data_IF_520617647045
#
_entry.id   IF_520617647045
#
_cell.length_a   1.000
_cell.length_b   1.000
_cell.length_c   1.000
_cell.angle_alpha   90.00
_cell.angle_beta   90.00
_cell.angle_gamma   90.00
#
_symmetry.space_group_name_H-M   'P 1'
#
loop_
_entity.id
_entity.type
_entity.pdbx_description
1 polymer ?
#
# COMPACT_ATOMS: atom_id res chain seq x y z
N UNK A 1 -12.03 7.63 -2.90
CA UNK A 1 -11.10 8.63 -2.66
C UNK A 1 -11.00 9.73 -1.38
N UNK A 2 -12.64 9.88 -1.23
CA UNK A 2 -12.84 10.87 -0.26
C UNK A 2 -12.17 10.50 0.84
N UNK A 3 -12.35 9.17 1.71
CA UNK A 3 -11.65 8.24 2.69
C UNK A 3 -10.35 8.84 2.68
N UNK A 4 -9.60 8.40 2.38
CA UNK A 4 -8.35 8.81 2.32
C UNK A 4 -7.64 10.34 1.82
N UNK A 5 -8.62 10.98 1.36
CA UNK A 5 -8.57 12.54 1.84
C UNK A 5 -8.69 12.97 2.94
N UNK A 6 -9.56 12.97 3.76
CA UNK A 6 -9.78 12.88 4.82
C UNK A 6 -8.93 12.50 5.86
N UNK A 7 -8.55 11.28 5.52
CA UNK A 7 -7.69 10.77 6.34
C UNK A 7 -6.12 11.86 6.36
N UNK A 8 -6.35 12.04 5.51
CA UNK A 8 -4.79 12.59 4.54
C UNK A 8 -4.87 14.31 5.70
N UNK A 9 -6.08 14.53 5.25
CA UNK A 9 -6.35 16.53 6.51
C UNK A 9 -6.18 16.23 7.70
N UNK A 10 -6.75 14.61 8.10
CA UNK A 10 -6.62 14.27 9.67
C UNK A 10 -5.22 14.47 10.33
N UNK A 11 -4.05 13.65 9.32
CA UNK A 11 -2.67 13.59 9.84
C UNK A 11 -1.82 15.07 9.65
N UNK A 12 -2.89 15.82 8.55
CA UNK A 12 -1.46 16.78 8.52
C UNK A 12 -1.86 18.16 9.43
N UNK A 13 -2.88 17.83 10.42
CA UNK A 13 -3.05 18.30 11.59
C UNK A 13 -1.55 17.80 12.79
N UNK A 14 -0.29 16.73 12.63
CA UNK A 14 0.60 16.21 13.21
C UNK A 14 1.85 16.76 12.17
N UNK A 15 1.60 16.73 11.15
CA UNK A 15 2.74 16.94 10.28
C UNK A 15 2.89 18.38 9.50
N UNK A 16 2.27 19.34 9.79
CA UNK A 16 1.57 20.71 9.39
C UNK A 16 1.51 20.73 7.68
N UNK A 17 2.30 19.98 7.13
CA UNK A 17 2.08 19.93 5.60
C UNK A 17 1.83 18.45 5.19
N UNK A 18 1.23 18.02 4.07
CA UNK A 18 1.14 16.79 3.35
C UNK A 18 0.99 16.56 2.19
N UNK A 19 1.61 15.80 1.34
CA UNK A 19 1.16 15.15 0.26
C UNK A 19 0.78 13.93 -0.33
N UNK A 20 0.11 13.82 -0.87
CA UNK A 20 -0.90 12.42 -1.53
C UNK A 20 -1.16 12.30 -2.32
N UNK A 21 -0.24 11.38 -2.93
CA UNK A 21 -0.09 10.93 -4.24
C UNK A 21 -1.02 9.26 -4.47
N UNK A 22 -2.37 10.08 -5.27
CA UNK A 22 -3.18 8.97 -5.40
C UNK A 22 -2.81 8.43 -7.05
N UNK A 23 -2.55 7.45 -7.18
CA UNK A 23 -2.05 6.25 -7.76
C UNK A 23 -2.99 5.74 -8.75
N UNK A 24 -3.74 5.69 -9.99
CA UNK A 24 -4.69 4.66 -10.57
C UNK A 24 -3.75 3.31 -10.31
N UNK A 25 -4.33 2.40 -10.18
CA UNK A 25 -4.09 1.10 -9.86
C UNK A 25 -4.71 -0.17 -10.97
N UNK A 26 -5.84 0.37 -11.26
CA UNK A 26 -6.95 -0.54 -11.69
C UNK A 26 -6.50 -1.69 -12.88
N UNK A 27 -5.85 -0.72 -13.84
CA UNK A 27 -5.12 -1.42 -14.89
C UNK A 27 -3.92 -2.12 -14.63
N UNK A 28 -3.24 -1.63 -14.04
CA UNK A 28 -2.03 -2.77 -13.35
C UNK A 28 -2.17 -4.01 -12.79
N UNK A 29 -3.35 -3.41 -12.06
CA UNK A 29 -4.07 -4.85 -11.20
C UNK A 29 -4.66 -5.99 -12.33
N UNK A 30 -5.46 -5.48 -13.28
CA UNK A 30 -6.03 -5.79 -14.30
C UNK A 30 -5.07 -6.85 -15.05
N UNK A 31 -3.91 -6.10 -15.32
CA UNK A 31 -2.96 -7.08 -16.03
C UNK A 31 -2.09 -7.98 -14.99
N UNK A 32 -1.99 -7.44 -13.94
CA UNK A 32 -1.44 -8.91 -13.21
C UNK A 32 -2.53 -10.26 -12.93
N UNK A 33 -3.65 -10.01 -12.78
CA UNK A 33 -5.15 -10.88 -13.12
C UNK A 33 -4.92 -11.53 -13.76
N UNK A 34 -4.70 -11.26 -15.63
CA UNK A 34 -4.65 -12.08 -17.01
C UNK A 34 -3.62 -12.64 -16.76
N UNK A 35 -2.16 -12.01 -16.37
CA UNK A 35 -0.86 -12.70 -16.62
C UNK A 35 -0.25 -14.02 -15.27
N UNK A 36 -0.98 -13.64 -14.16
CA UNK A 36 -0.80 -14.43 -12.68
C UNK A 36 -1.47 -14.87 -12.44
N UNK A 37 -1.28 -16.16 -11.70
CA UNK A 37 -1.88 -16.97 -10.70
C UNK A 37 -2.61 -16.58 -9.50
N UNK A 38 -4.07 -17.17 -9.72
CA UNK A 38 -4.49 -16.27 -8.18
C UNK A 38 -4.35 -16.45 -7.10
N UNK A 39 -3.13 -17.55 -6.86
CA UNK A 39 -3.12 -16.87 -5.23
C UNK A 39 -1.85 -16.35 -4.88
N UNK A 40 -1.32 -15.87 -6.25
CA UNK A 40 0.10 -15.18 -6.29
C UNK A 40 -0.82 -13.77 -6.28
N UNK A 41 -1.12 -13.25 -6.61
CA UNK A 41 -1.65 -11.88 -6.72
C UNK A 41 -1.63 -10.80 -5.96
N UNK A 42 -1.83 -11.23 -4.66
CA UNK A 42 -1.63 -10.21 -3.49
C UNK A 42 -0.57 -9.74 -3.42
N UNK A 43 0.20 -10.75 -3.55
CA UNK A 43 2.18 -10.40 -3.31
C UNK A 43 2.39 -9.61 -4.29
N UNK A 44 2.21 -10.06 -5.44
CA UNK A 44 2.52 -8.96 -6.55
C UNK A 44 2.20 -7.67 -6.77
N UNK A 45 0.37 -7.36 -6.13
CA UNK A 45 -0.18 -6.19 -6.12
C UNK A 45 1.14 -5.26 -5.19
N UNK A 46 0.91 -5.81 -4.19
CA UNK A 46 2.02 -5.34 -2.84
C UNK A 46 3.14 -5.04 -3.15
N UNK A 47 3.88 -5.94 -4.07
CA UNK A 47 5.25 -6.01 -4.42
C UNK A 47 5.57 -4.61 -5.60
N UNK A 48 4.44 -4.76 -6.72
CA UNK A 48 4.15 -3.62 -7.40
C UNK A 48 3.81 -2.34 -6.37
N UNK A 49 2.69 -1.91 -5.87
CA UNK A 49 2.96 -0.83 -5.05
C UNK A 49 4.05 -0.29 -4.21
N UNK A 50 4.89 -1.28 -4.14
CA UNK A 50 6.20 -1.40 -3.27
C UNK A 50 7.19 -0.61 -4.00
N UNK A 51 7.33 -0.75 -5.62
CA UNK A 51 8.09 -0.49 -6.29
C UNK A 51 7.72 1.12 -6.72
N UNK A 52 6.37 1.31 -6.88
CA UNK A 52 5.69 2.42 -7.24
C UNK A 52 6.26 3.09 -6.18
N UNK A 53 5.78 3.33 -4.96
CA UNK A 53 6.06 3.65 -3.93
C UNK A 53 7.32 3.98 -3.75
N UNK A 54 8.56 3.19 -4.13
CA UNK A 54 10.04 4.10 -3.64
C UNK A 54 10.19 4.38 -5.25
N UNK A 55 9.88 4.45 -6.55
CA UNK A 55 9.93 5.45 -7.53
C UNK A 55 9.93 6.70 -7.25
N UNK A 56 8.34 7.06 -6.35
CA UNK A 56 7.93 8.62 -5.80
C UNK A 56 8.89 8.75 -4.64
N UNK A 57 9.19 7.67 -3.62
CA UNK A 57 9.81 8.23 -2.65
C UNK A 57 11.36 8.74 -3.22
N UNK A 58 11.98 8.17 -4.24
CA UNK A 58 13.22 8.38 -5.23
C UNK A 58 12.55 10.30 -5.32
N UNK A 59 12.32 10.49 -6.38
CA UNK A 59 11.96 11.58 -6.70
C UNK A 59 11.39 12.68 -5.50
N UNK A 60 10.75 12.26 -4.31
CA UNK A 60 10.72 12.77 -3.65
C UNK A 60 11.99 13.23 -2.33
N UNK A 61 13.04 12.16 -2.83
CA UNK A 61 14.13 12.55 -1.33
C UNK A 61 13.73 11.64 -0.29
N UNK A 62 12.94 10.91 -0.82
CA UNK A 62 12.78 10.14 1.23
C UNK A 62 13.56 9.18 1.38
N UNK A 63 14.08 8.63 2.92
CA UNK A 63 14.98 8.27 3.04
C UNK A 63 14.57 6.76 3.47
N UNK A 64 13.08 6.42 3.19
CA UNK A 64 12.73 5.14 3.49
C UNK A 64 10.78 5.10 3.38
N UNK A 65 10.20 3.57 3.41
CA UNK A 65 9.00 3.64 3.43
C UNK A 65 8.32 3.56 4.29
N UNK A 66 7.30 3.69 4.75
CA UNK A 66 6.40 3.56 6.20
C UNK A 66 5.11 2.50 5.89
N UNK A 67 4.92 1.56 6.50
CA UNK A 67 3.72 0.91 6.13
C UNK A 67 2.90 0.51 7.35
N UNK A 68 1.56 0.28 7.02
CA UNK A 68 0.72 -0.32 8.61
C UNK A 68 0.68 -1.48 8.65
N UNK A 69 1.58 -2.50 8.58
CA UNK A 69 1.72 -4.14 8.73
C UNK A 69 1.93 -4.43 10.20
N UNK A 70 0.90 -5.50 10.58
CA UNK A 70 0.99 -6.06 11.41
C UNK A 70 1.54 -7.44 11.54
N UNK A 71 2.14 -8.54 12.14
CA UNK A 71 2.90 -9.52 12.24
C UNK A 71 1.47 -10.50 12.19
N UNK A 72 1.18 -11.16 10.85
CA UNK A 72 -0.02 -12.24 11.44
C UNK A 72 -1.38 -12.16 11.41
N UNK A 73 -1.99 -10.50 11.18
CA UNK A 73 -3.38 -10.59 10.77
C UNK A 73 -3.68 -10.67 9.66
N UNK A 74 -3.30 -10.58 8.65
CA UNK A 74 -3.61 -11.57 7.27
C UNK A 74 -2.85 -11.95 6.67
N UNK A 75 -3.27 -13.10 5.82
CA UNK A 75 -2.22 -13.58 4.85
C UNK A 75 -1.28 -12.92 4.11
N UNK A 76 -1.07 -12.07 3.65
CA UNK A 76 0.14 -11.13 3.51
C UNK A 76 1.09 -10.55 4.09
N UNK A 77 0.73 -10.94 5.40
CA UNK A 77 1.52 -10.44 6.93
C UNK A 77 1.68 -11.73 7.18
N UNK A 78 2.17 -12.50 6.45
CA UNK A 78 3.57 -13.95 6.80
C UNK A 78 4.80 -13.35 7.17
N UNK A 79 5.73 -14.01 7.68
CA UNK A 79 6.82 -13.67 7.63
C UNK A 79 7.42 -14.24 6.41
N UNK A 80 7.04 -14.87 5.92
CA UNK A 80 7.53 -15.03 4.16
C UNK A 80 6.96 -14.37 3.58
N UNK A 81 6.07 -13.67 3.59
CA UNK A 81 5.26 -13.00 2.67
C UNK A 81 5.95 -11.64 2.45
N UNK A 82 5.92 -11.12 4.16
CA UNK A 82 6.30 -9.36 4.24
C UNK A 82 8.08 -9.97 3.93
N UNK A 83 8.51 -10.39 3.78
CA UNK A 83 10.07 -10.80 3.64
C UNK A 83 10.24 -10.94 1.81
N UNK A 84 9.27 -11.74 0.93
CA UNK A 84 9.03 -11.61 -0.53
C UNK A 84 8.48 -10.00 -0.49
N UNK A 85 7.48 -9.63 0.03
CA UNK A 85 7.34 -8.33 -0.53
C UNK A 85 8.43 -7.25 -0.58
N UNK A 86 8.76 -6.99 0.65
CA UNK A 86 9.89 -6.32 0.92
C UNK A 86 11.34 -6.42 0.07
N UNK A 87 11.84 -7.15 -0.69
CA UNK A 87 12.57 -7.31 -1.92
C UNK A 87 12.29 -6.71 -3.20
N UNK A 88 11.26 -5.95 -3.36
CA UNK A 88 10.59 -5.30 -4.03
C UNK A 88 11.23 -3.70 -4.01
N UNK A 89 11.73 -3.74 -3.02
CA UNK A 89 12.71 -2.49 -2.57
C UNK A 89 13.90 -2.28 -1.97
N UNK A 90 14.71 -1.31 -2.49
CA UNK A 90 16.18 -1.77 -1.70
C UNK A 90 15.91 -0.21 -0.37
N UNK A 91 14.90 -0.02 -0.68
CA UNK A 91 14.54 1.07 0.54
C UNK A 91 13.98 0.17 1.95
N UNK A 92 14.82 1.09 2.66
CA UNK A 92 14.25 0.82 4.72
C UNK A 92 12.35 0.92 4.61
N UNK A 93 12.36 0.02 5.27
CA UNK A 93 10.67 -0.22 5.19
C UNK A 93 10.06 -0.12 6.98
N UNK A 94 9.62 0.87 7.41
CA UNK A 94 9.52 0.98 8.95
C UNK A 94 8.07 0.62 9.42
N UNK A 95 7.76 -0.40 10.11
CA UNK A 95 6.44 -1.15 10.52
C UNK A 95 6.64 -0.85 11.72
N UNK A 96 5.66 0.19 12.45
CA UNK A 96 5.40 0.87 13.57
C UNK A 96 4.82 -0.32 14.79
N UNK A 97 3.87 -0.77 13.60
CA UNK A 97 2.68 -2.35 13.76
C UNK A 97 2.72 -3.19 14.19
N UNK A 98 3.82 -3.50 13.60
CA UNK A 98 4.67 -5.19 13.40
C UNK A 98 4.28 -6.13 14.39
N UNK A 99 4.29 -5.59 15.73
CA UNK A 99 4.19 -6.41 17.13
C UNK A 99 2.79 -6.09 17.62
N UNK A 100 1.64 -5.26 17.40
CA UNK A 100 0.59 -4.37 18.09
C UNK A 100 -0.41 -5.54 17.73
N UNK A 101 -1.54 -5.76 18.35
CA UNK A 101 -2.26 -6.51 18.13
C UNK A 101 -3.55 -5.82 17.32
N UNK A 102 -4.85 -6.00 17.10
CA UNK A 102 -5.63 -5.24 16.27
C UNK A 102 -6.23 -4.64 17.11
N UNK A 103 -6.45 -4.88 18.65
CA UNK A 103 -7.14 -3.88 19.79
C UNK A 103 -6.23 -2.93 20.41
N UNK A 104 -5.03 -2.86 19.95
CA UNK A 104 -4.28 -1.99 20.37
C UNK A 104 -3.75 -1.17 19.43
N UNK A 105 -3.93 -1.51 17.84
CA UNK A 105 -3.70 -0.52 17.02
C UNK A 105 -5.29 0.39 16.69
N UNK A 106 -6.35 -0.57 16.96
CA UNK A 106 -8.09 -0.11 16.86
C UNK A 106 -8.06 1.13 17.96
N UNK A 107 -7.07 1.25 19.06
CA UNK A 107 -6.97 2.19 20.80
C UNK A 107 -6.48 3.08 19.88
N UNK A 108 -5.47 3.14 19.37
CA UNK A 108 -4.72 4.20 19.11
C UNK A 108 -5.14 4.86 17.79
N UNK A 109 -5.81 4.06 16.88
CA UNK A 109 -6.32 5.06 15.62
C UNK A 109 -8.07 5.87 16.67
N UNK A 110 -8.47 5.00 17.52
CA UNK A 110 -9.52 6.25 18.20
C UNK A 110 -8.75 7.15 18.69
N UNK A 111 -7.61 6.83 19.75
CA UNK A 111 -6.77 8.16 20.22
C UNK A 111 -6.51 9.07 19.03
N UNK A 112 -5.97 9.22 18.11
CA UNK A 112 -6.01 9.82 17.25
C UNK A 112 -7.02 10.46 16.48
N UNK A 113 -8.10 9.56 16.35
CA UNK A 113 -9.44 10.31 15.30
C UNK A 113 -9.82 9.76 14.21
N UNK A 114 -9.11 8.67 14.33
CA UNK A 114 -8.62 8.42 12.34
C UNK A 114 -10.05 7.18 12.07
N UNK A 115 -10.47 6.51 13.43
CA UNK A 115 -11.01 5.31 13.60
C UNK A 115 -12.07 5.23 12.29
N UNK A 116 -12.81 6.11 12.81
CA UNK A 116 -14.36 6.56 12.56
C UNK A 116 -14.49 6.56 10.49
N UNK A 117 -13.23 7.09 10.43
CA UNK A 117 -13.16 7.47 8.96
C UNK A 117 -12.68 5.83 8.03
N UNK A 118 -11.55 5.15 9.03
CA UNK A 118 -11.49 4.04 8.61
C UNK A 118 -12.40 3.00 8.68
N UNK A 119 -13.05 3.19 9.15
CA UNK A 119 -14.46 1.94 8.84
C UNK A 119 -15.61 1.89 8.28
N UNK A 120 -15.78 3.54 7.41
CA UNK A 120 -16.25 3.75 6.78
C UNK A 120 -16.56 2.84 5.34
N UNK A 121 -17.26 2.26 5.09
CA UNK A 121 -17.98 0.96 3.70
C UNK A 121 -17.22 1.66 2.60
N UNK A 122 -16.14 1.42 2.16
CA UNK A 122 -15.77 2.13 0.80
C UNK A 122 -16.61 0.95 -0.42
N UNK A 123 -16.99 1.44 -1.20
CA UNK A 123 -17.49 0.38 -2.20
C UNK A 123 -16.47 1.31 -3.21
N UNK A 124 -15.61 -0.24 -3.94
CA UNK A 124 -15.27 -0.67 -4.39
C UNK A 124 -13.43 -0.35 -4.59
N UNK A 125 -13.12 -1.74 -4.40
CA UNK A 125 -12.35 -2.53 -5.75
C UNK A 125 -11.73 -3.70 -5.23
N UNK A 126 -11.52 -4.20 -3.80
CA UNK A 126 -10.96 -4.93 -3.34
C UNK A 126 -11.75 -6.41 -3.28
N UNK A 127 -12.72 -6.49 -3.38
CA UNK A 127 -13.69 -8.16 -3.16
C UNK A 127 -13.68 -8.57 -4.73
N UNK A 128 -13.57 -7.90 -6.12
CA UNK A 128 -13.30 -8.83 -7.43
C UNK A 128 -12.25 -9.39 -7.73
N UNK A 129 -11.02 -8.52 -7.23
CA UNK A 129 -9.88 -9.18 -8.02
C UNK A 129 -8.75 -9.73 -6.37
N UNK A 130 -9.57 -9.98 -5.21
CA UNK A 130 -8.92 -10.69 -4.21
C UNK A 130 -9.56 -12.15 -4.12
N UNK A 131 -8.29 -13.37 -4.18
CA UNK A 131 -8.39 -14.83 -4.78
C UNK A 131 -8.92 -15.29 -3.24
N UNK A 132 -10.22 -15.85 -3.71
CA UNK A 132 -11.16 -16.99 -2.71
C UNK A 132 -9.84 -17.46 -1.81
N UNK A 133 -8.55 -18.04 -1.88
CA UNK A 133 -7.41 -18.71 -1.38
C UNK A 133 -6.06 -17.77 -1.05
N UNK A 134 -5.37 -16.91 -0.80
CA UNK A 134 -3.89 -16.53 -0.77
C UNK A 134 -3.25 -17.04 -0.41
N UNK A 135 -2.31 -17.57 -1.39
CA UNK A 135 -0.75 -17.95 -0.61
C UNK A 135 -0.65 -17.13 0.61
N UNK A 136 -0.50 -18.34 1.83
CA UNK A 136 0.41 -17.75 3.07
C UNK A 136 1.62 -17.94 3.15
N UNK A 137 2.44 -18.48 2.38
CA UNK A 137 3.84 -19.07 1.79
C UNK A 137 3.88 -18.67 0.30
N UNK A 138 4.35 -17.46 -0.26
CA UNK A 138 5.24 -17.33 -1.30
C UNK A 138 6.58 -17.31 -1.42
N UNK A 139 6.97 -18.33 -1.83
CA UNK A 139 8.77 -18.37 -1.95
C UNK A 139 8.91 -16.77 -3.39
N UNK A 140 9.58 -15.91 -2.67
CA UNK A 140 10.68 -15.32 -3.29
C UNK A 140 10.89 -15.87 -5.57
N UNK A 141 11.27 -17.15 -5.62
CA UNK A 141 11.20 -17.78 -6.96
C UNK A 141 10.41 -17.84 -7.54
N UNK A 142 9.11 -18.30 -6.84
CA UNK A 142 7.90 -18.80 -7.63
C UNK A 142 7.63 -16.94 -7.91
N UNK A 143 7.42 -16.52 -7.09
CA UNK A 143 7.11 -14.68 -7.47
C UNK A 143 7.91 -14.14 -8.34
N UNK A 144 9.16 -14.16 -8.28
CA UNK A 144 10.16 -13.72 -9.43
C UNK A 144 9.49 -14.52 -11.02
N UNK A 145 9.79 -15.61 -10.76
CA UNK A 145 9.05 -16.44 -12.30
C UNK A 145 7.80 -15.61 -12.46
N UNK A 146 6.80 -15.35 -11.86
CA UNK A 146 5.64 -14.67 -12.18
C UNK A 146 5.65 -13.03 -12.86
N UNK A 147 6.65 -12.36 -11.83
CA UNK A 147 6.60 -10.98 -12.36
C UNK A 147 7.46 -11.27 -13.77
N UNK A 148 8.22 -12.38 -14.03
CA UNK A 148 8.61 -12.67 -15.84
C UNK A 148 7.78 -12.21 -16.68
N UNK A 149 6.65 -12.42 -16.96
CA UNK A 149 5.70 -12.32 -17.56
C UNK A 149 5.07 -10.90 -17.34
N UNK A 150 5.50 -9.90 -16.23
CA UNK A 150 4.84 -8.91 -16.69
C UNK A 150 5.95 -7.50 -16.87
N UNK A 151 5.11 -6.84 -17.27
CA UNK A 151 6.27 -5.17 -18.19
C UNK A 151 6.39 -4.54 -16.80
N UNK A 152 7.45 -4.83 -16.05
CA UNK A 152 7.31 -3.79 -14.48
C UNK A 152 7.67 -2.82 -14.42
N UNK A 153 8.67 -2.17 -15.45
CA UNK A 153 9.12 -1.04 -15.98
C UNK A 153 7.85 -0.01 -15.62
N UNK A 154 7.41 -0.71 -17.35
CA UNK A 154 5.88 0.23 -17.94
C UNK A 154 5.17 0.23 -16.97
N UNK A 155 5.02 -0.67 -15.83
CA UNK A 155 4.19 -0.25 -14.68
C UNK A 155 4.30 0.37 -13.66
N UNK A 156 5.71 0.50 -13.33
CA UNK A 156 5.95 1.92 -12.67
C UNK A 156 6.01 3.15 -13.14
N UNK A 157 6.62 3.24 -14.36
CA UNK A 157 6.42 4.15 -15.14
C UNK A 157 4.93 4.80 -15.28
N UNK A 158 3.58 4.40 -15.74
CA UNK A 158 2.54 4.22 -15.45
C UNK A 158 1.55 4.76 -14.22
N UNK A 159 2.38 3.96 -13.53
CA UNK A 159 1.94 4.62 -12.20
C UNK A 159 2.25 6.16 -11.46
N UNK A 160 3.94 6.79 -11.97
CA UNK A 160 4.14 7.71 -11.95
C UNK A 160 3.55 8.73 -12.68
N UNK A 161 3.27 8.63 -14.07
CA UNK A 161 2.82 9.24 -15.06
C UNK A 161 1.34 10.05 -14.90
N UNK A 162 0.68 8.67 -14.27
CA UNK A 162 -1.23 9.32 -13.77
C UNK A 162 -1.50 9.41 -12.48
N UNK A 163 -0.01 9.59 -11.09
CA UNK A 163 -0.95 10.19 -10.28
C UNK A 163 -1.30 11.44 -10.15
N UNK A 164 -2.19 11.44 -9.34
CA UNK A 164 -2.79 12.43 -8.85
C UNK A 164 -2.19 13.39 -7.66
N UNK A 165 -1.36 14.61 -7.78
CA UNK A 165 -0.62 14.88 -6.59
C UNK A 165 -1.42 16.05 -5.89
N UNK A 166 -2.08 15.71 -4.63
CA UNK A 166 -3.28 16.88 -4.18
C UNK A 166 -2.08 16.97 -3.01
N UNK A 167 -2.03 18.44 -2.54
CA UNK A 167 -1.10 18.66 -1.19
C UNK A 167 -2.03 19.45 0.20
N UNK A 168 -2.11 19.34 1.26
CA UNK A 168 -2.44 19.70 2.64
C UNK A 168 -1.38 20.26 3.39
N UNK A 169 -1.87 21.48 4.06
CA UNK A 169 -1.89 22.62 4.84
C UNK A 169 -2.48 22.93 5.70
N UNK A 170 -1.89 22.96 7.30
CA UNK A 170 -2.90 23.41 7.89
C UNK A 170 -3.48 24.28 8.05
N UNK A 171 -3.05 25.56 7.46
CA UNK A 171 -3.19 27.13 7.16
C UNK A 171 -4.66 26.68 6.77
N UNK A 172 -4.84 25.61 5.37
CA UNK A 172 -5.97 25.41 4.83
C UNK A 172 -7.07 24.47 5.63
N UNK A 173 -6.56 23.96 6.28
CA UNK A 173 -8.14 22.61 7.15
C UNK A 173 -8.42 23.45 8.45
N UNK A 174 -7.72 25.01 9.00
CA UNK A 174 -8.50 25.58 9.66
C UNK A 174 -9.06 27.48 9.74
N UNK A 175 -10.12 27.28 8.72
CA UNK A 175 -10.90 28.15 7.82
C UNK A 175 -12.11 27.33 7.95
#
# INVERSE_FOLDING_TARGET
EEKVRDLATLLTRYQLYSRLHLVPFGDIQSQIVVNAPAPLRIVLYRRMMLRIATAIAQHEDAWGLVTGDSLGQVASQTPDNMATISQATTMPILRPLIGMDKEEITREAKAIGSFDTSIEPDQDCCTLFVPKHPNTRCSLPIILKAESQLDIPSFIQQGLDHQELVEFSQDTIGM
#
